data_IF_889734600755
#
_entry.id   IF_889734600755
#
_cell.length_a   1.000
_cell.length_b   1.000
_cell.length_c   1.000
_cell.angle_alpha   90.00
_cell.angle_beta   90.00
_cell.angle_gamma   90.00
#
_symmetry.space_group_name_H-M   'P 1'
#
loop_
_entity.id
_entity.type
_entity.pdbx_description
1 polymer ?
#
# COMPACT_ATOMS: atom_id res chain seq x y z
N UNK A 1 56.32 -4.06 -19.60
CA UNK A 1 55.73 -3.96 -19.47
C UNK A 1 54.43 -4.01 -19.23
N UNK A 2 54.16 -3.61 -18.83
CA UNK A 2 53.53 -3.61 -18.94
C UNK A 2 52.52 -2.88 -18.17
N UNK A 3 51.75 -3.21 -18.16
CA UNK A 3 51.03 -2.80 -18.20
C UNK A 3 49.96 -2.53 -17.98
N UNK A 4 49.34 -2.75 -17.60
CA UNK A 4 48.66 -2.42 -17.57
C UNK A 4 47.46 -2.62 -16.80
N UNK A 5 46.99 -3.23 -17.19
CA UNK A 5 45.96 -2.98 -16.86
C UNK A 5 44.95 -2.56 -16.19
N UNK A 6 45.20 -2.61 -15.70
CA UNK A 6 44.10 -1.68 -15.23
C UNK A 6 42.98 -1.91 -15.47
N UNK A 7 42.44 -1.79 -15.20
CA UNK A 7 41.71 -1.10 -15.21
C UNK A 7 40.38 -1.53 -15.28
N UNK A 8 40.17 -1.84 -14.96
CA UNK A 8 39.30 -2.01 -14.92
C UNK A 8 38.32 -2.25 -14.38
N UNK A 9 37.93 -2.03 -14.00
CA UNK A 9 37.67 -2.08 -13.27
C UNK A 9 36.13 -1.87 -13.08
N UNK A 10 35.76 -1.61 -12.62
CA UNK A 10 35.40 -0.56 -12.33
C UNK A 10 34.27 -0.73 -12.59
N UNK A 11 33.68 -0.78 -12.90
CA UNK A 11 32.66 -1.21 -13.29
C UNK A 11 31.56 -1.16 -12.73
N UNK A 12 31.27 -1.30 -12.62
CA UNK A 12 30.63 -1.43 -11.50
C UNK A 12 29.72 -1.06 -11.00
N UNK A 13 29.51 -1.29 -10.77
CA UNK A 13 28.83 -0.55 -10.02
C UNK A 13 27.74 0.06 -10.29
N UNK A 14 27.38 0.65 -10.32
CA UNK A 14 26.49 0.61 -10.44
C UNK A 14 25.43 0.83 -10.84
N UNK A 15 25.04 0.11 -10.43
CA UNK A 15 23.75 -0.25 -10.65
C UNK A 15 22.89 -0.57 -10.08
N UNK A 16 23.08 -0.81 -8.99
CA UNK A 16 22.71 -0.92 -8.53
C UNK A 16 21.18 -0.32 -8.46
N UNK A 17 21.26 0.68 -7.56
CA UNK A 17 20.29 1.15 -7.57
C UNK A 17 19.22 1.24 -7.82
N UNK A 18 19.00 1.22 -8.61
CA UNK A 18 17.76 1.49 -8.89
C UNK A 18 16.68 0.90 -7.95
N UNK A 19 16.64 0.05 -8.33
CA UNK A 19 15.78 -0.38 -7.55
C UNK A 19 15.07 -0.02 -6.68
N UNK A 20 15.15 0.45 -6.08
CA UNK A 20 14.38 0.68 -4.68
C UNK A 20 12.86 1.18 -4.92
N UNK A 21 13.24 1.60 -4.84
CA UNK A 21 12.47 2.25 -5.16
C UNK A 21 10.82 1.36 -4.91
N UNK A 22 10.34 1.35 -5.40
CA UNK A 22 9.35 1.06 -5.67
C UNK A 22 8.95 -0.39 -5.31
N UNK A 23 9.35 -0.58 -4.02
CA UNK A 23 8.54 -1.96 -3.22
C UNK A 23 7.61 -2.01 -3.33
N UNK A 24 6.28 -2.63 -3.94
CA UNK A 24 5.36 -2.66 -3.16
C UNK A 24 5.08 -3.96 -2.59
N UNK A 25 3.93 -4.64 -2.07
CA UNK A 25 4.09 -5.70 -1.60
C UNK A 25 2.37 -6.05 -1.21
N UNK A 26 2.05 -7.62 -1.46
CA UNK A 26 0.71 -7.85 -1.27
C UNK A 26 -0.08 -8.00 -0.17
N UNK A 27 -0.75 -7.37 0.22
CA UNK A 27 -1.32 -7.27 2.03
C UNK A 27 -2.68 -7.31 1.82
N UNK A 28 -3.46 -8.25 3.16
CA UNK A 28 -4.56 -8.39 2.85
C UNK A 28 -5.27 -7.64 3.76
N UNK A 29 -6.16 -7.43 3.52
CA UNK A 29 -6.84 -5.70 4.97
C UNK A 29 -8.50 -5.36 4.52
N UNK A 30 -9.05 -4.94 4.72
CA UNK A 30 -10.24 -4.20 4.97
C UNK A 30 -10.25 -2.68 4.34
N UNK A 31 -11.17 -2.37 3.29
CA UNK A 31 -11.12 -0.84 3.19
C UNK A 31 -12.33 -0.43 3.72
N UNK A 32 -11.73 0.64 4.99
CA UNK A 32 -12.59 1.33 6.19
C UNK A 32 -12.76 2.59 5.84
N UNK A 33 -13.21 3.05 7.05
CA UNK A 33 -13.49 4.40 7.14
C UNK A 33 -12.47 5.43 7.94
N UNK A 34 -11.69 6.95 7.75
CA UNK A 34 -11.29 7.52 8.16
C UNK A 34 -11.88 7.61 9.69
N UNK A 35 -12.51 7.40 9.97
CA UNK A 35 -13.32 7.59 11.40
C UNK A 35 -13.21 6.72 12.22
N UNK A 36 -13.66 5.50 11.74
CA UNK A 36 -14.07 4.03 12.62
C UNK A 36 -12.39 3.30 12.73
N UNK A 37 -11.91 3.56 11.15
CA UNK A 37 -11.11 2.86 11.09
C UNK A 37 -10.69 1.55 11.19
N UNK A 38 -9.82 0.85 12.22
CA UNK A 38 -10.13 -0.85 12.56
C UNK A 38 -11.24 -1.15 13.28
N UNK A 39 -12.29 -0.47 13.99
CA UNK A 39 -13.42 -1.07 14.50
C UNK A 39 -14.25 -1.29 13.92
N UNK A 40 -14.53 -0.83 12.53
CA UNK A 40 -15.46 -1.28 11.58
C UNK A 40 -14.83 -2.58 10.80
N UNK A 41 -13.65 -2.69 10.75
CA UNK A 41 -12.65 -3.84 9.32
C UNK A 41 -13.82 -4.95 9.95
N UNK A 42 -14.17 -5.20 8.97
CA UNK A 42 -14.82 -7.08 8.94
C UNK A 42 -16.18 -6.75 9.35
N UNK A 43 -16.84 -5.72 9.97
CA UNK A 43 -18.12 -5.93 10.79
C UNK A 43 -19.14 -4.61 10.19
N UNK A 44 -18.53 -3.75 9.68
CA UNK A 44 -19.30 -2.98 9.67
C UNK A 44 -19.63 -1.86 8.05
N UNK A 45 -19.66 -2.95 6.86
CA UNK A 45 -19.55 -3.13 5.63
C UNK A 45 -20.36 -1.53 5.45
N UNK A 46 -21.87 -1.21 5.81
CA UNK A 46 -22.62 -0.34 5.63
C UNK A 46 -22.45 0.76 6.06
N UNK A 47 -21.91 0.69 7.64
CA UNK A 47 -21.62 2.15 8.20
C UNK A 47 -20.55 2.74 7.45
N UNK A 48 -19.43 1.64 6.51
CA UNK A 48 -18.21 2.45 6.32
C UNK A 48 -18.87 2.99 5.19
N UNK A 49 -19.70 2.22 4.51
CA UNK A 49 -20.04 3.03 2.82
C UNK A 49 -20.68 4.21 3.05
N UNK A 50 -21.87 4.51 4.30
CA UNK A 50 -21.98 5.59 4.61
C UNK A 50 -20.97 6.74 5.07
N UNK A 51 -20.26 6.30 6.07
CA UNK A 51 -19.01 7.63 6.28
C UNK A 51 -18.59 8.00 5.09
N UNK A 52 -17.87 6.95 4.24
CA UNK A 52 -17.32 7.36 3.01
C UNK A 52 -18.51 8.45 2.25
N UNK A 53 -19.84 7.85 2.19
CA UNK A 53 -20.55 8.94 1.10
C UNK A 53 -20.99 9.98 1.86
N UNK A 54 -20.64 10.25 2.74
CA UNK A 54 -21.02 11.51 3.83
C UNK A 54 -18.77 12.09 3.83
N UNK A 55 -18.54 12.27 3.42
CA UNK A 55 -17.00 12.78 3.32
C UNK A 55 -15.71 12.46 4.01
N UNK A 56 -16.19 11.27 4.55
CA UNK A 56 -15.15 10.53 4.96
C UNK A 56 -14.27 9.67 4.20
N UNK A 57 -12.63 9.91 4.21
CA UNK A 57 -11.81 9.22 3.43
C UNK A 57 -11.74 7.68 3.69
N UNK A 58 -11.45 7.06 2.36
CA UNK A 58 -11.38 5.85 3.22
C UNK A 58 -9.58 5.42 3.35
N UNK A 59 -9.79 4.20 3.83
CA UNK A 59 -8.17 3.73 4.76
C UNK A 59 -7.63 2.60 4.83
N UNK A 60 -7.01 1.70 4.32
CA UNK A 60 -6.61 0.56 4.28
C UNK A 60 -6.35 -0.01 5.77
N UNK A 61 -7.19 -0.86 5.79
CA UNK A 61 -6.69 -1.56 7.31
C UNK A 61 -6.02 -2.77 7.50
N UNK A 62 -4.76 -2.89 7.55
CA UNK A 62 -4.23 -4.63 7.35
C UNK A 62 -4.21 -5.46 8.37
N UNK A 63 -4.95 -6.52 8.30
CA UNK A 63 -5.20 -7.22 8.83
C UNK A 63 -4.64 -8.22 9.95
N UNK A 64 -3.68 -8.63 9.62
CA UNK A 64 -2.47 -8.69 10.23
C UNK A 64 -1.70 -8.27 11.25
N UNK A 65 -1.84 -6.45 11.18
CA UNK A 65 -1.52 -5.59 12.15
C UNK A 65 -2.33 -5.42 12.82
N UNK A 66 -4.02 -4.61 12.39
CA UNK A 66 -4.53 -3.88 12.92
C UNK A 66 -4.16 -2.89 12.29
N UNK A 67 -3.41 -2.41 11.16
CA UNK A 67 -2.94 -1.03 11.33
C UNK A 67 -3.73 -0.34 10.21
N UNK A 68 -3.85 0.81 10.23
CA UNK A 68 -4.31 1.76 9.67
C UNK A 68 -3.80 2.31 8.70
N UNK A 69 -3.90 2.80 7.38
CA UNK A 69 -2.92 3.80 6.51
C UNK A 69 -4.16 3.95 5.76
N UNK A 70 -3.40 5.46 5.57
CA UNK A 70 -4.37 6.33 4.49
C UNK A 70 -3.89 5.81 3.35
N UNK A 71 -4.79 6.13 2.21
CA UNK A 71 -4.51 5.33 1.02
C UNK A 71 -4.28 6.75 0.19
N UNK A 72 -3.34 7.23 -0.72
CA UNK A 72 -2.80 8.16 -1.41
C UNK A 72 -3.42 8.10 -2.82
N UNK A 73 -4.29 7.57 -3.17
CA UNK A 73 -4.78 7.23 -4.38
C UNK A 73 -6.09 6.75 -3.86
N UNK A 74 -6.87 7.11 -3.85
CA UNK A 74 -8.13 6.57 -2.75
C UNK A 74 -9.55 6.33 -4.28
N UNK A 75 -9.31 6.60 -5.37
CA UNK A 75 -9.85 6.68 -6.14
C UNK A 75 -10.06 4.57 -6.92
N UNK A 76 -8.69 4.87 -6.24
CA UNK A 76 -8.40 2.80 -6.81
C UNK A 76 -9.51 2.21 -5.62
N UNK A 77 -9.99 2.62 -4.90
CA UNK A 77 -10.78 1.85 -4.03
C UNK A 77 -12.10 1.99 -4.05
N UNK A 78 -12.48 2.57 -5.05
CA UNK A 78 -14.12 2.42 -4.95
C UNK A 78 -14.83 1.25 -5.59
N UNK A 79 -15.55 0.91 -4.91
CA UNK A 79 -16.08 -0.19 -5.37
C UNK A 79 -15.62 -1.38 -4.07
N UNK A 80 -14.81 -1.16 -3.16
CA UNK A 80 -14.34 -2.05 -2.49
C UNK A 80 -14.56 -1.30 -1.13
N UNK A 81 -15.36 -0.45 -0.66
CA UNK A 81 -15.41 -0.09 0.74
C UNK A 81 -16.72 -1.08 1.61
N UNK A 82 -15.56 -1.40 2.74
CA UNK A 82 -16.06 -2.30 3.19
C UNK A 82 -16.06 -3.64 3.09
N UNK A 83 -14.93 -3.79 2.56
CA UNK A 83 -14.42 -5.12 1.89
C UNK A 83 -13.61 -5.43 2.40
N UNK A 84 -13.34 -7.11 2.30
CA UNK A 84 -12.33 -7.66 2.56
C UNK A 84 -11.48 -7.63 1.34
N UNK A 85 -10.08 -7.29 1.20
CA UNK A 85 -9.45 -7.38 -0.35
C UNK A 85 -8.28 -7.42 -0.13
N UNK A 86 -7.34 -7.91 -0.77
CA UNK A 86 -5.72 -8.09 -1.08
C UNK A 86 -5.51 -6.99 -1.96
N UNK A 87 -4.30 -6.32 -1.41
CA UNK A 87 -3.98 -5.22 -2.72
C UNK A 87 -2.49 -5.10 -2.72
N UNK A 88 -2.03 -4.54 -3.78
CA UNK A 88 -0.67 -4.69 -3.99
C UNK A 88 -0.38 -3.48 -3.46
N UNK A 89 0.62 -2.49 -2.60
CA UNK A 89 0.67 -1.79 -2.43
C UNK A 89 1.81 -0.99 -2.00
N UNK A 90 2.15 0.32 -2.44
CA UNK A 90 3.63 0.48 -1.74
C UNK A 90 3.57 1.12 -0.70
N UNK A 91 4.39 1.13 0.87
CA UNK A 91 3.81 1.93 1.63
C UNK A 91 4.26 2.95 2.15
N UNK A 92 4.16 3.77 2.55
CA UNK A 92 5.08 4.92 3.45
C UNK A 92 4.81 5.01 5.08
N UNK A 93 6.12 4.00 5.37
CA UNK A 93 6.03 4.00 6.95
C UNK A 93 5.86 5.55 7.43
N UNK A 94 6.94 6.61 7.10
CA UNK A 94 6.92 7.39 7.96
C UNK A 94 5.52 8.44 7.77
N UNK A 95 4.29 8.37 6.83
CA UNK A 95 3.43 9.14 6.55
C UNK A 95 2.31 8.25 7.25
N UNK A 96 2.45 6.89 7.16
CA UNK A 96 1.62 5.96 7.19
C UNK A 96 0.64 5.93 6.14
N UNK A 97 0.76 6.05 5.20
CA UNK A 97 -0.45 5.79 4.24
C UNK A 97 0.38 4.61 2.71
N UNK A 98 -0.72 4.33 2.15
CA UNK A 98 -0.66 3.62 0.81
C UNK A 98 -0.61 3.77 -0.52
N UNK A 99 -0.07 3.93 -1.12
CA UNK A 99 -0.28 4.04 -2.79
C UNK A 99 -1.13 2.56 -3.43
N UNK A 100 -2.19 2.20 -3.68
CA UNK A 100 -2.98 0.81 -4.52
C UNK A 100 -2.25 0.96 -5.74
N UNK A 101 -1.48 0.24 -6.21
CA UNK A 101 -0.92 -0.23 -7.04
C UNK A 101 -2.23 -1.55 -8.06
N UNK A 102 -2.85 -2.04 -6.93
CA UNK A 102 -3.67 -3.02 -7.29
C UNK A 102 -4.87 -3.89 -6.64
N UNK A 103 -5.82 -3.92 -6.43
CA UNK A 103 -7.01 -4.74 -5.18
C UNK A 103 -7.44 -5.42 -6.23
N UNK A 104 -8.07 -6.40 -5.08
CA UNK A 104 -9.22 -7.92 -5.48
C UNK A 104 -9.77 -7.79 -4.54
N UNK A 105 -10.67 -8.75 -4.21
CA UNK A 105 -11.28 -9.02 -3.23
C UNK A 105 -10.93 -10.11 -2.88
N UNK A 106 -10.48 -10.20 -1.51
CA UNK A 106 -9.37 -11.51 -1.21
C UNK A 106 -10.40 -12.88 -0.91
N UNK A 107 -9.95 -14.11 -1.14
CA UNK A 107 -10.68 -14.96 -0.88
C UNK A 107 -10.97 -15.83 0.51
#
# INVERSE_FOLDING_TARGET
>A
MKRVVALLAVVFALTAIAARAADSSTINGWISDSMCGAKHAGTGADCVKKCIQGGMAPVFVDEAKKAVWTIDNPDAVKGFYGDHVTVTATADEGKKSVHIVSIAEAK
#
